data_IF_527023069126
#
_entry.id   IF_527023069126
#
_cell.length_a   1.000
_cell.length_b   1.000
_cell.length_c   1.000
_cell.angle_alpha   90.00
_cell.angle_beta   90.00
_cell.angle_gamma   90.00
#
_symmetry.space_group_name_H-M   'P 1'
#
loop_
_entity.id
_entity.type
_entity.pdbx_description
1 polymer ?
#
# COMPACT_ATOMS: atom_id res chain seq x y z
N UNK A 1 1.33 -30.19 10.15
CA UNK A 1 1.60 -28.32 10.07
C UNK A 1 -0.11 -28.16 10.49
N UNK A 2 -0.28 -27.45 11.84
CA UNK A 2 -1.57 -26.66 11.35
C UNK A 2 -2.10 -25.76 11.07
N UNK A 3 -3.37 -25.44 10.07
CA UNK A 3 -3.29 -24.50 9.20
C UNK A 3 -3.74 -23.25 10.33
N UNK A 4 -2.74 -22.24 9.97
CA UNK A 4 -2.62 -20.90 10.85
C UNK A 4 -4.34 -20.33 10.73
N UNK A 5 -4.58 -20.35 12.12
CA UNK A 5 -5.90 -19.97 11.86
C UNK A 5 -6.34 -18.70 11.88
N UNK A 6 -6.74 -18.19 10.72
CA UNK A 6 -7.12 -16.58 10.10
C UNK A 6 -7.93 -16.15 10.96
N UNK A 7 -7.27 -15.89 12.23
CA UNK A 7 -8.09 -14.59 13.38
C UNK A 7 -8.14 -13.34 12.64
N UNK A 8 -9.27 -12.88 12.06
CA UNK A 8 -9.77 -11.74 12.07
C UNK A 8 -9.85 -10.92 13.43
N UNK A 9 -9.12 -9.84 13.44
CA UNK A 9 -8.55 -8.72 14.43
C UNK A 9 -9.36 -7.31 14.13
N UNK A 10 -10.25 -6.90 14.77
CA UNK A 10 -10.44 -5.55 15.38
C UNK A 10 -9.41 -4.33 15.91
N UNK A 11 -8.89 -3.03 14.92
CA UNK A 11 -8.02 -2.44 15.19
C UNK A 11 -8.34 -1.10 15.22
N UNK A 12 -7.88 -0.81 16.45
CA UNK A 12 -9.05 0.85 16.95
C UNK A 12 -8.06 1.95 17.25
N UNK A 13 -8.64 2.77 16.97
CA UNK A 13 -7.61 4.20 17.53
C UNK A 13 -6.93 4.15 18.43
N UNK A 14 -7.38 3.45 19.73
CA UNK A 14 -6.57 3.46 20.94
C UNK A 14 -5.23 2.53 20.72
N UNK A 15 -5.23 1.61 19.90
CA UNK A 15 -4.59 0.37 19.67
C UNK A 15 -3.26 1.22 19.32
N UNK A 16 -1.58 0.76 20.22
CA UNK A 16 -0.46 1.14 19.87
C UNK A 16 -0.01 0.58 18.25
N UNK A 17 -0.37 -0.14 17.18
CA UNK A 17 -0.39 -0.45 16.10
C UNK A 17 -0.99 0.10 15.22
N UNK A 18 -2.05 1.03 15.65
CA UNK A 18 -3.26 2.23 14.70
C UNK A 18 -2.09 3.18 14.18
N UNK A 19 -2.21 3.50 12.76
CA UNK A 19 -1.54 3.79 12.22
C UNK A 19 -2.41 5.76 12.47
N UNK A 20 -1.20 6.24 13.09
CA UNK A 20 -1.41 7.97 13.67
C UNK A 20 -2.24 8.36 12.62
N UNK A 21 -1.58 8.71 10.92
CA UNK A 21 -2.43 9.41 10.11
C UNK A 21 -4.03 9.07 9.79
N UNK A 22 -4.28 7.90 10.20
CA UNK A 22 -5.83 7.69 9.74
C UNK A 22 -6.95 8.47 10.92
N UNK A 23 -6.03 9.16 11.82
CA UNK A 23 -6.66 9.21 13.39
C UNK A 23 -7.23 10.98 12.69
N UNK A 24 -6.26 11.37 11.10
CA UNK A 24 -7.28 12.53 10.82
C UNK A 24 -7.35 12.93 9.74
N UNK A 25 -7.39 11.28 8.95
CA UNK A 25 -7.83 11.20 7.24
C UNK A 25 -9.28 11.50 6.98
N UNK A 26 -9.52 12.72 6.35
CA UNK A 26 -10.61 12.92 5.89
C UNK A 26 -11.79 12.67 5.16
N UNK A 27 -11.38 11.27 4.56
CA UNK A 27 -11.97 9.96 3.97
C UNK A 27 -12.74 9.73 4.86
N UNK A 28 -12.91 10.27 6.22
CA UNK A 28 -13.77 9.16 7.09
C UNK A 28 -13.63 9.95 8.14
N UNK A 29 -15.39 10.05 8.27
CA UNK A 29 -16.02 10.76 9.23
C UNK A 29 -15.33 10.84 10.31
N UNK A 30 -14.37 9.88 11.34
CA UNK A 30 -13.85 9.68 12.42
C UNK A 30 -12.98 8.70 12.10
N UNK A 31 -12.06 8.32 12.79
CA UNK A 31 -10.83 7.40 13.12
C UNK A 31 -11.36 5.80 12.91
N UNK A 32 -11.71 5.09 11.75
CA UNK A 32 -12.53 3.95 11.39
C UNK A 32 -11.61 2.85 11.66
N UNK A 33 -12.51 1.69 12.72
CA UNK A 33 -11.63 0.69 13.14
C UNK A 33 -11.67 -0.10 11.45
N UNK A 34 -10.09 -0.48 11.80
CA UNK A 34 -9.60 -1.60 11.29
C UNK A 34 -9.41 -2.69 11.68
N UNK A 35 -10.22 -3.76 10.22
CA UNK A 35 -10.16 -5.24 10.38
C UNK A 35 -9.33 -5.68 9.49
N UNK A 36 -8.51 -6.53 10.39
CA UNK A 36 -6.88 -7.11 10.35
C UNK A 36 -7.28 -8.78 10.17
N UNK A 37 -6.01 -9.41 9.17
CA UNK A 37 -5.72 -10.86 9.28
C UNK A 37 -4.16 -10.85 8.86
N UNK A 38 -3.79 -11.21 9.67
CA UNK A 38 -2.03 -11.77 9.15
C UNK A 38 -1.24 -10.75 10.37
N UNK A 39 0.11 -10.27 10.21
CA UNK A 39 0.95 -9.25 10.97
C UNK A 39 0.38 -8.07 11.10
N UNK A 40 -0.24 -7.61 12.35
CA UNK A 40 -0.89 -5.79 12.41
C UNK A 40 1.03 -5.30 12.20
N UNK A 41 1.88 -5.83 13.23
CA UNK A 41 3.28 -5.43 13.39
C UNK A 41 3.87 -4.64 11.87
N UNK A 42 3.35 -5.27 10.56
CA UNK A 42 3.66 -4.57 9.33
C UNK A 42 3.19 -3.00 8.47
N UNK A 43 2.22 -2.61 9.69
CA UNK A 43 1.80 -1.14 9.52
C UNK A 43 2.46 -0.01 10.48
N UNK A 44 3.43 -0.76 11.24
CA UNK A 44 4.78 0.47 11.88
C UNK A 44 5.37 0.10 10.77
N UNK A 45 5.89 -0.41 9.37
CA UNK A 45 6.94 -0.53 8.99
C UNK A 45 6.69 0.73 7.58
N UNK A 46 8.05 1.66 7.40
CA UNK A 46 7.73 2.29 5.96
C UNK A 46 7.01 2.04 4.48
N UNK A 47 5.99 1.61 4.48
CA UNK A 47 5.77 0.67 3.16
C UNK A 47 5.84 1.82 2.37
N UNK A 48 5.91 1.34 0.91
CA UNK A 48 5.43 2.32 -0.32
C UNK A 48 4.39 1.81 -0.54
N UNK A 49 3.05 2.92 -1.16
CA UNK A 49 2.01 2.42 -1.93
C UNK A 49 2.37 2.10 -3.48
N UNK A 50 1.08 1.75 -3.88
CA UNK A 50 1.56 1.12 -5.17
C UNK A 50 0.50 1.07 -5.77
N UNK A 51 0.03 2.16 -6.75
CA UNK A 51 -0.92 2.74 -7.64
C UNK A 51 -1.07 2.65 -9.02
N UNK A 52 -1.89 1.96 -10.02
CA UNK A 52 -2.02 2.07 -11.48
C UNK A 52 -3.22 2.24 -11.72
N UNK A 53 -3.85 3.12 -13.07
CA UNK A 53 -4.85 2.90 -13.55
C UNK A 53 -5.11 1.72 -14.17
N UNK A 54 -6.53 1.34 -14.53
CA UNK A 54 -6.72 0.26 -15.04
C UNK A 54 -6.28 -0.05 -16.49
N UNK A 55 -6.16 1.28 -17.04
CA UNK A 55 -5.36 1.22 -18.41
C UNK A 55 -4.35 1.51 -18.33
N UNK A 56 -3.14 1.02 -18.88
CA UNK A 56 -1.19 1.49 -19.00
C UNK A 56 -1.00 1.02 -19.99
N UNK A 57 -0.07 2.16 -20.23
CA UNK A 57 1.11 2.12 -21.38
C UNK A 57 2.13 0.66 -21.20
N UNK A 58 2.00 0.26 -21.99
CA UNK A 58 2.94 -1.20 -22.67
C UNK A 58 4.38 -1.21 -21.61
N UNK A 59 4.77 -0.01 -22.04
CA UNK A 59 6.11 0.44 -21.06
C UNK A 59 6.14 0.19 -19.92
N UNK A 60 5.11 1.17 -19.76
CA UNK A 60 4.86 1.64 -18.06
C UNK A 60 4.51 0.23 -17.21
N UNK A 61 3.94 -0.43 -18.22
CA UNK A 61 3.39 -2.48 -17.47
C UNK A 61 4.69 -2.93 -17.49
N UNK A 62 6.05 -2.94 -18.37
CA UNK A 62 6.77 -3.70 -17.79
C UNK A 62 7.99 -2.76 -16.39
N UNK A 63 8.09 -1.56 -16.76
CA UNK A 63 8.84 -0.99 -16.11
C UNK A 63 8.21 -1.13 -14.52
N UNK A 64 6.88 -1.00 -14.43
CA UNK A 64 6.09 -1.71 -13.16
C UNK A 64 6.47 -3.17 -12.94
N UNK A 65 6.72 -3.70 -13.41
CA UNK A 65 7.04 -5.27 -12.94
C UNK A 65 8.34 -5.34 -12.94
N UNK A 66 9.26 -4.85 -13.21
CA UNK A 66 10.73 -4.43 -13.34
C UNK A 66 11.07 -3.89 -11.36
N UNK A 67 10.05 -2.43 -11.00
CA UNK A 67 10.03 -2.18 -9.65
C UNK A 67 9.73 -3.06 -8.60
N UNK A 68 8.43 -3.66 -8.96
CA UNK A 68 7.99 -5.07 -8.21
C UNK A 68 9.48 -6.13 -8.11
N UNK A 69 10.15 -6.25 -8.97
CA UNK A 69 10.98 -7.31 -8.84
C UNK A 69 11.91 -6.34 -7.59
N UNK A 70 12.51 -5.28 -8.28
CA UNK A 70 13.19 -4.67 -7.35
C UNK A 70 12.92 -4.26 -5.98
N UNK A 71 11.80 -3.88 -5.78
CA UNK A 71 10.71 -4.31 -3.83
C UNK A 71 11.23 -5.28 -3.57
N UNK A 72 10.82 -6.44 -4.38
CA UNK A 72 11.21 -7.62 -3.89
C UNK A 72 12.45 -8.21 -3.50
N UNK A 73 13.48 -8.15 -4.06
CA UNK A 73 14.84 -8.25 -3.99
C UNK A 73 15.81 -7.37 -3.12
N UNK A 74 14.86 -6.42 -2.54
CA UNK A 74 15.55 -5.31 -1.74
C UNK A 74 14.56 -5.56 -0.12
N UNK A 75 13.38 -6.52 0.17
CA UNK A 75 12.15 -6.72 0.94
C UNK A 75 11.66 -5.65 1.37
N UNK A 76 11.24 -4.21 0.47
CA UNK A 76 11.16 -2.97 0.61
C UNK A 76 8.95 -3.22 0.95
N UNK A 77 8.81 -3.07 1.77
CA UNK A 77 7.23 -3.10 2.49
C UNK A 77 6.84 -2.63 1.67
N UNK A 78 5.49 -3.34 0.75
CA UNK A 78 4.57 -2.42 -0.01
C UNK A 78 2.77 -2.94 0.29
N UNK A 79 2.18 -1.63 0.30
CA UNK A 79 1.12 -1.61 0.74
C UNK A 79 0.24 -0.98 -0.46
N UNK A 80 -0.92 -2.27 -0.89
CA UNK A 80 -1.99 -1.59 -2.25
C UNK A 80 -3.02 -2.24 -1.83
N UNK A 81 -4.35 -1.82 -2.53
CA UNK A 81 -5.50 -2.63 -2.32
C UNK A 81 -5.66 -4.03 -4.31
N UNK A 82 -4.65 -3.73 -4.54
CA UNK A 82 -4.14 -4.74 -6.19
C UNK A 82 -5.37 -4.98 -6.48
N UNK A 83 -5.84 -4.38 -6.92
CA UNK A 83 -7.25 -4.03 -7.63
C UNK A 83 -7.13 -3.80 -9.58
N UNK A 84 -6.21 -3.29 -9.67
CA UNK A 84 -5.67 -3.72 -11.53
C UNK A 84 -5.25 -4.67 -11.51
N UNK A 85 -4.98 -5.17 -13.22
CA UNK A 85 -4.75 -6.30 -13.34
C UNK A 85 -3.07 -6.59 -13.09
N UNK A 86 -2.51 -4.93 -13.65
CA UNK A 86 -0.91 -4.35 -13.19
C UNK A 86 -0.65 -4.79 -11.56
N UNK A 87 -1.69 -4.56 -10.77
CA UNK A 87 -1.36 -4.44 -9.08
C UNK A 87 -1.34 -5.78 -8.76
N UNK A 88 -2.51 -6.59 -9.15
CA UNK A 88 -2.37 -8.00 -9.20
C UNK A 88 -1.23 -9.04 -9.57
N UNK A 89 -0.73 -8.33 -10.85
CA UNK A 89 0.59 -9.46 -11.42
C UNK A 89 1.88 -8.50 -10.26
N UNK A 90 2.02 -7.51 -9.75
CA UNK A 90 2.61 -6.96 -8.63
C UNK A 90 2.62 -7.90 -7.40
N UNK A 91 1.23 -8.11 -6.90
CA UNK A 91 0.99 -9.02 -5.64
C UNK A 91 1.85 -10.54 -6.14
N UNK A 92 1.70 -10.94 -7.09
CA UNK A 92 1.87 -12.07 -7.57
C UNK A 92 3.55 -12.25 -7.48
N UNK A 93 3.95 -11.54 -7.72
CA UNK A 93 5.28 -10.86 -7.91
C UNK A 93 5.90 -11.03 -6.38
N UNK A 94 5.34 -10.69 -6.06
CA UNK A 94 5.69 -10.12 -4.65
C UNK A 94 5.64 -11.13 -3.03
N UNK A 95 4.26 -12.03 -3.32
CA UNK A 95 4.02 -13.22 -3.10
C UNK A 95 5.26 -14.60 -2.99
N UNK A 96 6.01 -14.35 -4.40
CA UNK A 96 6.92 -15.38 -4.54
C UNK A 96 8.21 -14.85 -3.63
N UNK A 97 8.28 -14.60 -2.63
CA UNK A 97 9.72 -13.63 -1.81
C UNK A 97 9.59 -13.64 -0.61
N UNK A 98 9.97 -13.38 0.41
CA UNK A 98 10.05 -12.74 1.77
C UNK A 98 9.55 -11.51 2.07
N UNK A 99 9.21 -10.44 1.25
CA UNK A 99 9.05 -9.13 1.47
C UNK A 99 7.72 -9.14 1.89
N UNK A 100 7.53 -8.06 3.34
CA UNK A 100 6.41 -7.82 3.95
C UNK A 100 5.14 -7.04 2.61
N UNK A 101 4.05 -7.36 2.95
CA UNK A 101 3.06 -6.97 2.19
C UNK A 101 1.61 -6.40 2.67
N UNK A 102 1.31 -5.24 2.38
CA UNK A 102 0.08 -4.81 3.14
C UNK A 102 -1.30 -4.72 2.09
N UNK A 103 -2.05 -5.63 2.25
CA UNK A 103 -3.07 -5.67 1.39
C UNK A 103 -3.95 -5.33 1.92
N UNK A 104 -5.01 -3.93 0.99
CA UNK A 104 -5.92 -3.29 1.33
C UNK A 104 -6.94 -3.35 0.43
N UNK A 105 -8.27 -4.54 0.51
CA UNK A 105 -8.90 -4.64 -0.28
C UNK A 105 -10.60 -3.27 -0.21
N UNK A 106 -10.72 -3.04 -1.41
CA UNK A 106 -11.96 -2.09 -1.26
C UNK A 106 -13.35 -2.90 -0.65
N UNK A 107 -13.60 -3.29 0.16
CA UNK A 107 -14.24 -4.22 0.80
C UNK A 107 -14.22 -4.94 2.48
N UNK A 108 -15.67 -5.70 2.83
CA UNK A 108 -14.69 -6.23 4.03
C UNK A 108 -14.31 -7.67 4.04
N UNK A 109 -13.08 -7.49 4.77
CA UNK A 109 -12.32 -9.25 5.05
C UNK A 109 -12.90 -10.02 5.65
N UNK A 110 -14.14 -10.08 6.15
CA UNK A 110 -14.62 -11.04 7.30
C UNK A 110 -14.72 -12.68 6.42
N UNK A 111 -15.41 -12.42 5.22
CA UNK A 111 -15.40 -13.30 4.41
C UNK A 111 -14.79 -13.66 2.99
N UNK A 112 -12.88 -13.35 3.76
CA UNK A 112 -12.33 -13.03 1.99
C UNK A 112 -11.94 -14.96 1.90
N UNK A 113 -11.87 -15.07 0.65
CA UNK A 113 -11.10 -16.06 0.09
C UNK A 113 -9.86 -15.96 -0.61
N UNK A 114 -8.78 -16.67 0.50
CA UNK A 114 -7.57 -16.18 0.57
C UNK A 114 -6.85 -17.73 -0.64
N UNK A 115 -5.95 -17.12 -1.48
CA UNK A 115 -5.19 -18.51 -2.13
C UNK A 115 -4.38 -19.39 -1.40
N UNK A 116 -3.79 -19.70 -1.52
CA UNK A 116 -2.68 -20.80 -1.47
C UNK A 116 -1.19 -20.19 -0.82
N UNK A 117 -1.19 -18.98 -1.60
CA UNK A 117 -0.32 -17.82 -1.31
C UNK A 117 -0.29 -16.91 -0.12
N UNK A 118 -0.90 -16.59 -0.47
CA UNK A 118 -2.00 -15.80 0.73
C UNK A 118 -2.11 -16.07 2.30
N UNK A 119 -2.29 -17.79 2.32
CA UNK A 119 -2.37 -18.12 3.88
C UNK A 119 -0.81 -18.65 4.01
N UNK A 120 0.09 -18.70 3.62
CA UNK A 120 1.31 -19.11 3.41
C UNK A 120 2.05 -18.01 3.68
N UNK A 121 1.56 -16.83 3.26
CA UNK A 121 2.39 -15.65 3.23
C UNK A 121 1.74 -14.79 4.76
N UNK A 122 0.63 -15.19 4.90
CA UNK A 122 -0.09 -15.11 6.94
C UNK A 122 1.00 -15.92 7.70
N UNK A 123 0.49 -17.02 7.68
CA UNK A 123 1.86 -18.07 8.14
C UNK A 123 3.02 -17.80 8.66
N UNK A 124 4.18 -17.14 7.39
CA UNK A 124 5.30 -16.59 7.41
C UNK A 124 5.06 -15.00 8.19
N UNK A 125 4.28 -14.44 8.58
CA UNK A 125 3.98 -13.12 9.42
C UNK A 125 4.23 -11.81 8.38
N UNK A 126 4.19 -12.02 7.08
CA UNK A 126 4.50 -11.19 5.86
C UNK A 126 3.38 -10.65 5.27
N UNK A 127 2.32 -10.97 5.35
CA UNK A 127 1.32 -10.28 4.25
C UNK A 127 0.48 -9.94 5.90
N UNK A 128 -0.29 -8.55 5.77
CA UNK A 128 -1.19 -8.23 6.47
C UNK A 128 -2.58 -7.73 5.39
N UNK A 129 -3.89 -8.64 5.66
CA UNK A 129 -4.96 -8.03 4.50
C UNK A 129 -5.71 -7.37 5.99
N UNK A 130 -5.91 -5.97 5.34
CA UNK A 130 -6.49 -4.73 6.58
C UNK A 130 -7.26 -4.24 5.99
N UNK A 131 -8.43 -3.76 6.27
CA UNK A 131 -9.72 -3.36 5.63
C UNK A 131 -10.68 -2.48 6.74
N UNK A 132 -10.63 -1.32 6.53
CA UNK A 132 -11.83 -0.12 6.77
C UNK A 132 -13.19 -0.31 7.30
N UNK A 133 -13.43 -1.78 6.50
CA UNK A 133 -15.36 -1.50 6.09
C UNK A 133 -15.74 -2.86 6.94
N UNK A 134 -16.81 -2.73 7.61
CA UNK A 134 -17.29 -3.87 8.23
C UNK A 134 -17.96 -4.89 7.43
N UNK A 135 -18.92 -5.56 7.57
CA UNK A 135 -19.05 -6.79 6.47
C UNK A 135 -20.57 -6.22 6.25
N UNK A 136 -21.05 -5.01 6.71
CA UNK A 136 -21.78 -4.78 5.91
C UNK A 136 -21.49 -4.54 4.69
N UNK A 137 -20.26 -4.65 3.86
CA UNK A 137 -20.09 -3.83 3.09
C UNK A 137 -19.05 -4.81 1.90
N UNK A 138 -19.74 -5.52 1.62
CA UNK A 138 -19.13 -7.11 1.15
C UNK A 138 -18.77 -6.74 -0.31
N UNK A 139 -19.21 -6.05 -1.27
CA UNK A 139 -19.29 -6.19 -2.26
C UNK A 139 -17.75 -4.63 -3.01
N UNK A 140 -17.28 -4.74 -3.80
CA UNK A 140 -16.11 -3.75 -4.28
C UNK A 140 -16.74 -2.76 -4.84
N UNK A 141 -17.09 -1.62 -4.50
CA UNK A 141 -17.66 -0.39 -5.24
C UNK A 141 -16.50 0.52 -5.89
N UNK A 142 -16.80 1.77 -6.81
CA UNK A 142 -15.60 2.76 -6.54
C UNK A 142 -15.68 3.78 -5.78
N UNK A 143 -16.53 4.07 -4.73
CA UNK A 143 -16.55 4.57 -4.17
C UNK A 143 -15.85 3.95 -2.71
N UNK A 144 -15.68 2.94 -2.36
CA UNK A 144 -15.04 2.05 -1.30
C UNK A 144 -13.48 1.86 -1.94
N UNK A 145 -13.34 1.92 -3.17
CA UNK A 145 -11.75 1.93 -3.69
C UNK A 145 -11.38 3.22 -3.55
N UNK A 146 -12.34 4.20 -3.33
CA UNK A 146 -11.85 6.05 -3.02
C UNK A 146 -11.03 6.09 -1.75
N UNK A 147 -11.94 5.70 -0.89
CA UNK A 147 -11.71 5.46 0.32
C UNK A 147 -11.05 4.84 1.21
N UNK A 148 -10.60 3.67 0.33
CA UNK A 148 -9.91 2.55 0.47
C UNK A 148 -8.10 3.41 0.52
N UNK A 149 -8.64 3.73 -0.85
CA UNK A 149 -7.17 4.21 -1.82
C UNK A 149 -6.14 5.60 -0.54
N UNK A 150 -7.62 6.97 0.00
CA UNK A 150 -7.49 7.52 0.89
C UNK A 150 -6.84 6.88 2.05
N UNK A 151 -7.01 5.95 2.65
CA UNK A 151 -6.59 5.21 3.68
C UNK A 151 -4.80 4.71 3.17
N UNK A 152 -4.60 4.23 2.30
CA UNK A 152 -3.63 3.60 2.07
C UNK A 152 -2.39 4.93 2.08
N UNK A 153 -3.29 5.81 1.36
CA UNK A 153 -2.40 7.24 1.08
C UNK A 153 -2.05 8.42 2.07
N UNK A 154 -2.53 7.88 3.35
CA UNK A 154 -2.81 8.21 4.85
C UNK A 154 -1.42 7.48 5.35
N UNK A 155 -1.79 6.34 5.37
CA UNK A 155 -0.46 5.63 6.03
C UNK A 155 0.89 5.39 5.61
N UNK A 156 1.12 5.37 4.14
CA UNK A 156 1.98 5.43 3.32
C UNK A 156 3.23 6.02 3.54
N UNK A 157 4.36 5.86 3.63
CA UNK A 157 5.66 6.73 3.61
C UNK A 157 6.01 7.63 2.19
N UNK A 158 6.42 6.68 1.47
CA UNK A 158 6.34 7.23 0.01
C UNK A 158 5.17 6.39 -1.19
N UNK A 159 4.53 6.83 -1.88
CA UNK A 159 3.34 7.05 -2.94
C UNK A 159 3.53 6.84 -3.93
N UNK A 160 3.50 5.91 -4.85
CA UNK A 160 4.21 5.70 -6.40
C UNK A 160 2.82 5.28 -6.93
N UNK A 161 2.81 6.15 -7.98
CA UNK A 161 1.78 5.80 -8.80
C UNK A 161 2.28 5.24 -10.52
N UNK A 162 2.38 4.44 -10.59
CA UNK A 162 2.47 3.68 -11.76
C UNK A 162 2.48 4.39 -13.48
N UNK A 163 0.85 4.69 -13.24
CA UNK A 163 0.50 5.61 -14.69
C UNK A 163 -1.18 5.96 -13.95
N UNK A 164 -1.78 7.01 -14.62
CA UNK A 164 -3.01 7.76 -14.38
C UNK A 164 -3.53 8.28 -16.01
N UNK A 165 -4.49 7.50 -16.15
CA UNK A 165 -5.29 7.79 -17.13
C UNK A 165 -5.77 8.95 -17.86
N UNK A 166 -5.49 9.89 -18.31
CA UNK A 166 -6.54 10.81 -18.60
C UNK A 166 -7.88 11.17 -17.42
N UNK A 167 -8.25 12.25 -16.92
CA UNK A 167 -9.97 11.93 -16.38
C UNK A 167 -10.16 11.31 -15.68
N UNK A 168 -8.81 10.42 -15.17
CA UNK A 168 -9.10 8.56 -14.16
C UNK A 168 -9.65 9.53 -12.53
N UNK A 169 -9.97 8.64 -11.90
CA UNK A 169 -10.21 8.71 -10.25
C UNK A 169 -8.57 8.79 -9.49
N UNK A 170 -7.60 7.88 -10.43
CA UNK A 170 -6.20 7.78 -10.25
C UNK A 170 -5.58 9.33 -10.38
N UNK A 171 -5.98 10.01 -11.31
CA UNK A 171 -5.23 11.18 -11.83
C UNK A 171 -6.37 12.21 -10.66
N UNK A 172 -7.45 11.98 -10.16
CA UNK A 172 -7.65 13.14 -9.12
C UNK A 172 -7.36 12.69 -7.75
N UNK A 173 -7.21 11.43 -7.88
CA UNK A 173 -6.29 10.92 -6.21
C UNK A 173 -4.93 11.46 -6.31
N UNK A 174 -4.59 11.52 -7.40
CA UNK A 174 -2.80 11.57 -7.27
C UNK A 174 -3.01 13.63 -7.10
N UNK A 175 -3.50 14.43 -7.46
CA UNK A 175 -3.83 15.91 -7.34
C UNK A 175 -4.37 15.87 -6.22
N UNK A 176 -5.11 14.89 -4.75
CA UNK A 176 -5.51 15.35 -3.62
C UNK A 176 -4.01 15.11 -2.50
N UNK A 177 -3.42 13.72 -2.67
CA UNK A 177 -2.37 13.60 -2.19
C UNK A 177 -1.30 14.89 -2.57
N UNK A 178 -0.70 15.38 -3.69
CA UNK A 178 -0.23 16.29 -3.14
C UNK A 178 -0.43 17.40 -2.88
N UNK A 179 -1.60 17.89 -2.79
CA UNK A 179 -2.21 19.16 -2.08
C UNK A 179 -2.27 18.88 -0.44
N UNK A 180 -2.47 17.44 -0.24
CA UNK A 180 -2.04 17.55 1.15
C UNK A 180 -0.59 17.34 1.48
N UNK A 181 0.25 17.66 0.77
CA UNK A 181 1.90 17.41 1.17
C UNK A 181 2.46 16.34 0.91
N UNK A 182 1.94 15.10 0.57
CA UNK A 182 2.58 13.74 0.55
C UNK A 182 3.28 13.66 -0.26
N UNK A 183 4.60 12.81 -0.11
CA UNK A 183 5.53 12.35 -0.80
C UNK A 183 4.97 11.80 -2.31
N UNK A 184 4.74 11.83 -3.41
CA UNK A 184 4.13 11.03 -4.49
C UNK A 184 4.90 10.90 -5.58
N UNK A 185 5.58 10.15 -6.18
CA UNK A 185 6.64 9.78 -6.61
C UNK A 185 5.88 9.07 -8.26
N UNK A 186 6.36 9.22 -9.48
CA UNK A 186 6.08 8.22 -10.92
C UNK A 186 6.87 8.09 -11.20
N UNK A 187 7.23 7.39 -12.42
CA UNK A 187 8.68 7.17 -13.59
C UNK A 187 8.90 8.36 -14.07
N UNK A 188 10.01 8.62 -13.76
CA UNK A 188 10.74 9.62 -15.35
C UNK A 188 10.41 9.20 -16.50
N UNK A 189 9.05 8.79 -17.00
CA UNK A 189 9.11 8.38 -18.65
C UNK A 189 8.12 9.59 -19.40
N UNK A 190 8.18 9.91 -20.92
CA UNK A 190 7.68 10.40 -21.68
C UNK A 190 6.25 9.69 -21.89
N UNK A 191 6.13 8.36 -21.30
CA UNK A 191 4.57 7.92 -21.53
C UNK A 191 3.76 8.29 -20.68
N UNK A 192 4.13 8.91 -19.75
CA UNK A 192 3.21 9.03 -18.37
C UNK A 192 3.53 11.12 -18.29
N UNK A 193 2.98 12.19 -19.33
CA UNK A 193 3.04 13.37 -18.83
C UNK A 193 2.85 14.06 -18.13
N UNK A 194 1.53 13.65 -17.79
CA UNK A 194 0.34 14.15 -17.09
C UNK A 194 0.94 13.96 -15.20
N UNK A 195 1.20 13.19 -15.40
CA UNK A 195 1.70 12.90 -13.43
C UNK A 195 2.81 13.96 -13.21
N UNK A 196 3.75 14.00 -14.34
CA UNK A 196 4.94 15.21 -13.97
C UNK A 196 4.19 16.56 -13.89
N UNK A 197 3.34 16.72 -15.36
CA UNK A 197 2.42 18.38 -15.69
C UNK A 197 1.91 18.30 -13.82
N UNK A 198 1.42 18.06 -13.30
CA UNK A 198 1.20 18.00 -11.62
C UNK A 198 2.17 18.35 -10.66
N UNK A 199 3.38 18.38 -11.18
CA UNK A 199 4.19 18.55 -10.41
C UNK A 199 4.79 17.29 -9.35
N UNK A 200 4.30 16.40 -9.85
CA UNK A 200 4.90 15.03 -9.57
C UNK A 200 6.04 14.64 -9.87
N UNK A 201 7.30 14.29 -8.79
CA UNK A 201 8.48 13.71 -9.63
C UNK A 201 8.55 12.48 -10.27
N UNK A 202 8.86 12.36 -10.97
CA UNK A 202 9.41 11.27 -11.96
C UNK A 202 10.76 10.58 -11.76
N UNK A 203 10.84 9.75 -11.27
CA UNK A 203 12.11 8.94 -10.80
C UNK A 203 12.17 7.49 -11.58
N UNK A 204 14.02 7.28 -11.90
CA UNK A 204 13.85 5.79 -12.14
C UNK A 204 13.66 4.97 -11.26
N UNK A 205 13.80 3.65 -11.40
CA UNK A 205 13.81 2.69 -10.16
C UNK A 205 14.87 2.99 -9.42
N UNK A 206 15.61 3.01 -9.55
CA UNK A 206 16.78 2.75 -8.27
C UNK A 206 17.09 3.88 -7.48
N UNK A 207 16.25 5.19 -7.83
CA UNK A 207 16.29 6.33 -7.10
C UNK A 207 14.59 6.18 -6.62
N UNK A 208 13.73 5.33 -6.85
CA UNK A 208 12.70 4.65 -5.84
C UNK A 208 12.98 4.00 -4.85
N UNK A 209 14.12 3.11 -4.73
CA UNK A 209 14.69 1.89 -4.24
C UNK A 209 15.32 2.19 -3.04
N UNK A 210 16.21 3.03 -3.54
CA UNK A 210 17.00 4.32 -3.05
C UNK A 210 15.79 4.72 -1.66
N UNK A 211 15.29 5.66 -2.36
CA UNK A 211 14.48 6.69 -1.27
C UNK A 211 13.03 5.49 -0.16
N UNK A 212 13.06 4.62 -0.31
CA UNK A 212 12.36 3.44 0.61
C UNK A 212 13.49 3.22 1.52
N UNK A 213 14.93 2.71 1.07
CA UNK A 213 15.89 2.37 2.18
C UNK A 213 15.67 3.09 2.81
N UNK A 214 16.19 4.50 2.47
CA UNK A 214 16.50 5.97 3.27
C UNK A 214 15.32 5.45 4.23
N UNK A 215 13.63 5.49 4.10
CA UNK A 215 13.06 5.50 5.15
C UNK A 215 13.21 4.70 6.34
N UNK A 216 13.31 3.41 5.32
CA UNK A 216 13.59 2.15 6.11
C UNK A 216 15.24 2.52 7.45
N UNK A 217 16.00 2.81 6.68
CA UNK A 217 17.15 3.10 7.66
C UNK A 217 17.06 4.06 8.82
N UNK A 218 16.36 5.47 8.81
CA UNK A 218 15.55 6.59 9.25
C UNK A 218 14.46 6.09 10.34
N UNK A 219 13.70 5.40 9.75
CA UNK A 219 12.80 4.78 11.36
C UNK A 219 13.54 3.92 12.05
N UNK A 220 14.80 2.86 11.71
CA UNK A 220 15.30 1.72 12.73
C UNK A 220 15.82 2.63 13.61
N UNK A 221 16.78 3.71 12.70
CA UNK A 221 17.81 4.66 14.44
C UNK A 221 16.45 4.95 15.05
N UNK A 222 15.55 5.42 14.89
CA UNK A 222 14.50 6.45 15.60
C UNK A 222 13.77 5.45 16.68
N UNK A 223 13.57 4.11 15.98
CA UNK A 223 13.12 3.17 16.83
C UNK A 223 14.42 2.84 18.28
N UNK A 224 15.88 2.99 17.61
CA UNK A 224 16.98 2.19 18.89
C UNK A 224 16.72 3.42 20.00
N UNK A 225 16.90 4.66 18.70
CA UNK A 225 17.14 5.83 20.26
C UNK A 225 16.11 6.09 21.00
N UNK A 226 14.65 5.54 21.24
CA UNK A 226 13.39 5.53 21.90
C UNK A 226 14.04 4.09 22.56
N UNK A 227 13.96 3.59 22.57
CA UNK A 227 14.31 2.47 23.86
C UNK A 227 15.52 2.66 24.27
N UNK A 228 16.77 3.17 23.88
CA UNK A 228 17.65 3.40 25.11
C UNK A 228 18.12 4.48 25.97
N UNK A 229 16.30 5.30 25.82
CA UNK A 229 16.01 6.22 26.85
C UNK A 229 14.98 6.08 27.99
N UNK A 230 14.48 4.53 27.85
CA UNK A 230 13.68 3.57 28.76
C UNK A 230 14.81 3.15 29.90
#
# INVERSE_FOLDING_TARGET
MSVPTLDLRSITSRDLTYPAPLKICRAFKSAPTLNAIGDVNLLQNPAIALFCSKQCPGDLILKTYDLAQSLRDQAIPVISGFHTPIEQDCLKIMLRSTQPIIHCPARSISKIRLSPEQKQAIGENRLLLVSPFSASYPRVTAELAGKRNEMIGAIAHTIFIAYASPNSKTLAFAQSLISAGKSVVTFASSSNPLLQEQGIVGLDIDAIVRRCLDAQISHTQKAASIDNER
#
